data_IF_346436318147
#
_entry.id   IF_346436318147
#
_cell.length_a   1.000
_cell.length_b   1.000
_cell.length_c   1.000
_cell.angle_alpha   90.00
_cell.angle_beta   90.00
_cell.angle_gamma   90.00
#
_symmetry.space_group_name_H-M   'P 1'
#
loop_
_entity.id
_entity.type
_entity.pdbx_description
1 polymer ?
#
# COMPACT_ATOMS: atom_id res chain seq x y z
N UNK A 1 -29.87 -12.82 65.16
CA UNK A 1 -30.11 -11.31 65.10
C UNK A 1 -31.58 -11.23 64.14
N UNK A 2 -32.52 -10.07 65.19
CA UNK A 2 -33.53 -9.18 64.74
C UNK A 2 -33.92 -9.84 63.32
N UNK A 3 -34.82 -10.65 63.04
CA UNK A 3 -36.61 -9.82 63.11
C UNK A 3 -36.91 -8.74 62.44
N UNK A 4 -38.30 -9.01 61.46
CA UNK A 4 -39.50 -8.14 61.37
C UNK A 4 -39.40 -8.02 60.26
N UNK A 5 -40.87 -8.76 59.43
CA UNK A 5 -42.01 -8.49 59.74
C UNK A 5 -42.55 -7.08 58.56
N UNK A 6 -43.52 -7.41 57.83
CA UNK A 6 -44.79 -7.26 57.37
C UNK A 6 -45.26 -6.17 56.93
N UNK A 7 -46.44 -5.48 56.62
CA UNK A 7 -47.33 -6.20 55.70
C UNK A 7 -48.07 -5.08 54.92
N UNK A 8 -49.11 -5.51 53.42
CA UNK A 8 -49.93 -5.08 52.99
C UNK A 8 -50.79 -3.52 53.42
N UNK A 9 -51.11 -2.67 52.80
CA UNK A 9 -51.73 -1.73 52.97
C UNK A 9 -52.20 -0.94 51.43
N UNK A 10 -53.13 -1.69 50.47
CA UNK A 10 -54.25 -1.44 50.72
C UNK A 10 -55.56 -0.19 50.95
N UNK A 11 -55.58 0.96 50.11
CA UNK A 11 -56.39 1.82 49.85
C UNK A 11 -57.24 2.36 48.57
N UNK A 12 -58.26 1.85 48.43
CA UNK A 12 -59.40 2.56 47.22
C UNK A 12 -59.89 3.27 48.26
N UNK A 13 -59.57 4.64 47.62
CA UNK A 13 -61.02 6.01 47.78
C UNK A 13 -61.17 6.42 46.59
N UNK A 14 -62.35 6.85 46.55
CA UNK A 14 -63.26 7.71 45.65
C UNK A 14 -63.06 9.18 45.29
N UNK A 15 -63.28 9.40 44.13
CA UNK A 15 -63.58 11.09 43.50
C UNK A 15 -63.82 11.93 44.13
N UNK A 16 -63.89 13.13 44.11
CA UNK A 16 -65.18 14.44 43.83
C UNK A 16 -64.52 14.91 42.39
N UNK A 17 -65.75 15.21 41.62
CA UNK A 17 -66.18 15.93 40.49
C UNK A 17 -65.81 17.82 41.00
N UNK A 18 -65.69 18.37 39.62
CA UNK A 18 -66.06 19.51 39.62
C UNK A 18 -64.91 20.84 39.12
N UNK A 19 -65.29 21.37 37.63
CA UNK A 19 -65.47 22.70 37.12
C UNK A 19 -64.26 23.22 36.69
N UNK A 20 -64.17 23.33 35.20
CA UNK A 20 -64.07 24.71 34.52
C UNK A 20 -62.59 25.01 34.18
N UNK A 21 -62.35 25.28 32.52
CA UNK A 21 -61.63 26.29 32.06
C UNK A 21 -61.66 25.88 30.67
N UNK A 22 -61.75 26.93 29.65
CA UNK A 22 -61.18 27.37 28.34
C UNK A 22 -60.92 26.26 26.96
N UNK A 23 -61.84 26.67 26.27
CA UNK A 23 -61.92 26.96 24.99
C UNK A 23 -60.07 27.17 24.39
N UNK A 24 -60.22 25.63 23.24
CA UNK A 24 -60.35 25.88 21.86
C UNK A 24 -58.59 27.38 21.43
N UNK A 25 -56.87 26.72 21.20
CA UNK A 25 -56.40 27.33 20.18
C UNK A 25 -55.50 26.11 19.51
N UNK A 26 -55.62 26.01 18.60
CA UNK A 26 -55.00 24.69 17.83
C UNK A 26 -53.31 24.84 18.00
N UNK A 27 -53.17 23.52 18.66
CA UNK A 27 -51.94 22.90 18.50
C UNK A 27 -51.43 22.60 17.07
N UNK A 28 -50.72 23.12 16.03
CA UNK A 28 -50.12 22.98 15.21
C UNK A 28 -49.30 21.70 15.57
N UNK A 29 -50.01 20.71 15.44
CA UNK A 29 -48.75 19.07 14.98
C UNK A 29 -48.35 19.56 13.71
N UNK A 30 -47.02 20.36 14.16
CA UNK A 30 -45.23 20.16 13.21
C UNK A 30 -44.92 18.72 13.23
N UNK A 31 -45.87 18.04 12.38
CA UNK A 31 -45.08 16.53 12.08
C UNK A 31 -43.72 16.40 11.92
N UNK A 32 -43.00 16.10 12.58
CA UNK A 32 -41.60 16.03 12.47
C UNK A 32 -41.41 15.18 11.46
N UNK A 33 -41.51 14.87 10.04
CA UNK A 33 -40.94 14.20 8.73
C UNK A 33 -39.31 13.73 8.98
N UNK A 34 -39.91 12.64 9.68
CA UNK A 34 -38.14 12.09 9.81
C UNK A 34 -37.73 11.43 8.76
N UNK A 35 -36.94 12.04 8.02
CA UNK A 35 -36.23 11.99 6.76
C UNK A 35 -35.25 11.08 7.57
N UNK A 36 -35.64 9.30 6.48
CA UNK A 36 -34.42 8.45 6.99
C UNK A 36 -32.73 8.75 6.50
N UNK A 37 -32.09 9.29 7.41
CA UNK A 37 -30.73 9.36 7.12
C UNK A 37 -29.83 8.65 6.50
N UNK A 38 -29.37 9.06 5.13
CA UNK A 38 -28.27 8.03 4.96
C UNK A 38 -27.00 8.07 5.46
N UNK A 39 -26.64 7.58 6.29
CA UNK A 39 -25.38 7.60 6.42
C UNK A 39 -24.46 7.08 5.49
N UNK A 40 -23.74 7.46 4.02
CA UNK A 40 -22.58 7.23 3.78
C UNK A 40 -21.32 7.29 4.45
N UNK A 41 -20.96 5.74 4.59
CA UNK A 41 -19.21 5.90 5.49
C UNK A 41 -18.21 5.46 3.81
N UNK A 42 -18.21 6.77 3.50
CA UNK A 42 -16.67 6.60 2.51
C UNK A 42 -15.88 6.15 3.16
N UNK A 43 -15.09 5.15 3.11
CA UNK A 43 -13.71 5.11 3.64
C UNK A 43 -12.71 5.85 2.59
N UNK A 44 -11.99 6.66 3.94
CA UNK A 44 -10.86 7.43 3.84
C UNK A 44 -9.74 7.00 3.61
N UNK A 45 -9.37 6.27 2.60
CA UNK A 45 -7.62 5.81 2.56
C UNK A 45 -6.87 6.97 2.35
N UNK A 46 -5.64 6.80 3.50
CA UNK A 46 -4.91 8.24 2.99
C UNK A 46 -3.83 7.34 2.13
N UNK A 47 -3.14 9.00 1.57
CA UNK A 47 -2.10 8.44 0.72
C UNK A 47 -1.00 7.33 1.22
N UNK A 48 -0.51 7.26 2.30
CA UNK A 48 0.31 6.33 2.89
C UNK A 48 -0.22 4.80 2.96
N UNK A 49 -1.59 4.96 3.34
CA UNK A 49 -2.37 3.09 3.28
C UNK A 49 -2.14 2.32 2.12
N UNK A 50 -2.52 3.54 1.05
CA UNK A 50 -2.31 3.40 -0.41
C UNK A 50 -0.70 2.89 -1.10
N UNK A 51 -0.01 3.55 -0.29
CA UNK A 51 1.63 3.45 -0.68
C UNK A 51 1.81 1.58 0.07
N UNK A 52 1.04 1.68 1.19
CA UNK A 52 1.59 0.39 1.96
C UNK A 52 0.77 -0.86 1.23
N UNK A 53 -0.32 -0.60 1.07
CA UNK A 53 -1.12 -1.65 -0.11
C UNK A 53 0.02 -2.12 -1.17
N UNK A 54 0.40 -0.89 -1.95
CA UNK A 54 1.10 -1.13 -2.83
C UNK A 54 2.81 -2.02 -2.81
N UNK A 55 2.85 -1.92 -1.89
CA UNK A 55 4.07 -2.81 -1.16
C UNK A 55 3.88 -3.97 -0.99
N UNK A 56 2.78 -4.24 -0.48
CA UNK A 56 2.07 -5.34 -0.03
C UNK A 56 1.73 -6.74 -1.20
N UNK A 57 0.78 -5.96 -2.15
CA UNK A 57 0.70 -6.21 -3.30
C UNK A 57 2.24 -6.56 -4.61
N UNK A 58 3.43 -5.82 -4.22
CA UNK A 58 4.36 -6.09 -5.07
C UNK A 58 5.20 -7.04 -4.40
N UNK A 59 4.99 -7.51 -3.14
CA UNK A 59 5.78 -8.11 -2.68
C UNK A 59 5.30 -9.75 -2.88
N UNK A 60 3.84 -9.88 -2.79
CA UNK A 60 3.12 -11.25 -3.43
C UNK A 60 3.29 -11.14 -5.34
N UNK A 61 3.54 -10.07 -5.87
CA UNK A 61 3.55 -10.01 -6.99
C UNK A 61 5.29 -10.63 -6.90
N UNK A 62 6.33 -10.06 -6.53
CA UNK A 62 7.66 -10.92 -6.92
C UNK A 62 7.80 -12.26 -6.49
N UNK A 63 6.93 -12.07 -4.94
CA UNK A 63 7.28 -13.74 -4.48
C UNK A 63 6.89 -14.67 -5.43
N UNK A 64 5.62 -14.68 -6.13
CA UNK A 64 4.93 -15.12 -6.90
C UNK A 64 5.34 -15.27 -8.58
N UNK A 65 6.09 -14.19 -8.69
CA UNK A 65 7.14 -14.49 -9.99
C UNK A 65 8.41 -15.09 -9.99
N UNK A 66 8.98 -15.14 -8.98
CA UNK A 66 10.44 -16.02 -7.94
C UNK A 66 9.93 -17.18 -8.50
N UNK A 67 8.73 -17.83 -7.58
CA UNK A 67 8.21 -18.73 -7.58
C UNK A 67 8.23 -19.92 -9.00
N UNK A 68 7.19 -19.10 -9.75
CA UNK A 68 7.35 -19.70 -11.13
C UNK A 68 8.55 -19.95 -12.20
N UNK A 69 9.21 -18.37 -11.50
CA UNK A 69 10.05 -18.68 -12.70
C UNK A 69 11.19 -19.30 -12.30
N UNK A 70 11.77 -20.65 -12.94
CA UNK A 70 12.86 -21.56 -13.04
C UNK A 70 13.82 -20.69 -13.18
N UNK A 71 14.23 -19.97 -13.46
CA UNK A 71 15.54 -19.14 -14.10
C UNK A 71 16.29 -17.97 -12.90
N UNK A 72 16.78 -18.67 -11.81
CA UNK A 72 17.16 -17.78 -10.75
C UNK A 72 18.22 -16.37 -11.05
N UNK A 73 18.75 -16.14 -12.29
CA UNK A 73 19.14 -15.39 -12.67
C UNK A 73 18.26 -13.76 -13.06
N UNK A 74 17.29 -14.32 -13.33
CA UNK A 74 15.89 -13.05 -13.45
C UNK A 74 14.96 -13.13 -12.62
N UNK A 75 15.40 -13.84 -11.15
CA UNK A 75 14.30 -13.66 -9.90
C UNK A 75 15.33 -12.04 -9.28
N UNK A 76 13.52 -11.46 -9.35
CA UNK A 76 13.87 -10.06 -8.33
C UNK A 76 14.23 -9.83 -7.13
N UNK A 77 15.28 -9.41 -6.57
CA UNK A 77 15.64 -9.25 -5.14
C UNK A 77 15.14 -7.74 -4.58
N UNK A 78 14.54 -7.99 -3.12
CA UNK A 78 14.71 -6.40 -2.70
C UNK A 78 15.29 -6.28 -1.64
N UNK A 79 16.28 -4.97 -1.30
CA UNK A 79 16.79 -4.70 -0.32
C UNK A 79 16.79 -3.16 -0.31
N UNK A 80 17.09 -2.67 0.88
CA UNK A 80 17.27 -1.86 1.86
C UNK A 80 18.28 -0.91 1.80
N UNK A 81 18.50 0.13 1.42
CA UNK A 81 19.98 0.87 1.35
C UNK A 81 19.21 2.13 1.87
N UNK A 82 20.59 3.05 2.45
CA UNK A 82 20.25 3.99 2.29
C UNK A 82 21.41 5.50 1.54
N UNK A 83 21.02 5.96 0.88
CA UNK A 83 21.32 6.75 0.24
C UNK A 83 22.24 7.58 1.26
N UNK A 84 24.31 8.05 1.01
CA UNK A 84 24.96 8.72 1.27
C UNK A 84 23.94 9.92 1.98
N UNK A 85 24.59 10.61 2.80
CA UNK A 85 23.87 11.51 3.69
C UNK A 85 22.43 11.67 3.98
N UNK A 86 21.64 10.70 3.57
CA UNK A 86 20.10 11.10 4.03
C UNK A 86 19.87 10.80 4.82
N UNK A 87 20.12 9.89 5.83
CA UNK A 87 19.98 8.93 6.56
C UNK A 87 18.50 8.32 6.32
N UNK A 88 17.78 8.29 5.24
CA UNK A 88 16.34 7.94 5.42
C UNK A 88 16.53 6.72 4.10
N UNK A 89 16.06 5.36 4.95
CA UNK A 89 16.31 4.38 4.65
C UNK A 89 15.26 3.91 3.17
N UNK A 90 15.40 3.79 1.97
CA UNK A 90 15.28 3.56 0.57
C UNK A 90 14.71 2.07 0.54
N UNK A 91 13.85 1.31 0.26
CA UNK A 91 13.48 -0.34 -0.82
C UNK A 91 13.91 0.34 -2.15
N UNK A 92 14.57 -0.71 -2.70
CA UNK A 92 14.37 -1.08 -4.06
C UNK A 92 14.72 -2.22 -3.83
N UNK A 93 13.82 -2.95 -5.37
CA UNK A 93 13.73 -4.13 -5.88
C UNK A 93 14.29 -3.84 -7.46
N UNK A 94 15.28 -4.72 -7.67
CA UNK A 94 16.00 -5.09 -8.84
C UNK A 94 15.96 -6.79 -9.44
N UNK A 95 16.25 -6.84 -10.68
CA UNK A 95 16.53 -8.25 -11.37
C UNK A 95 17.62 -8.37 -10.81
N UNK A 96 18.13 -9.81 -10.34
CA UNK A 96 19.52 -10.19 -9.95
C UNK A 96 20.63 -9.64 -10.97
N UNK A 97 20.59 -10.75 -12.03
CA UNK A 97 20.74 -9.70 -13.17
C UNK A 97 21.89 -8.27 -13.39
N UNK A 98 20.68 -7.69 -12.84
CA UNK A 98 21.74 -6.04 -12.85
C UNK A 98 22.02 -5.48 -11.70
N UNK A 99 21.82 -6.57 -10.19
CA UNK A 99 22.94 -6.22 -8.96
C UNK A 99 24.39 -6.69 -9.46
N UNK A 100 24.00 -8.14 -9.97
CA UNK A 100 25.30 -8.85 -10.75
C UNK A 100 26.24 -8.15 -11.88
N UNK A 101 25.55 -7.28 -12.79
CA UNK A 101 25.91 -6.53 -13.92
C UNK A 101 26.59 -5.34 -13.07
N UNK A 102 26.07 -4.74 -12.13
CA UNK A 102 26.88 -3.55 -11.17
C UNK A 102 27.70 -4.20 -10.12
N UNK A 103 27.55 -5.07 -9.54
CA UNK A 103 28.97 -6.25 -8.92
C UNK A 103 29.97 -6.58 -9.89
N UNK A 104 29.90 -7.21 -11.27
CA UNK A 104 30.64 -6.82 -12.11
C UNK A 104 31.62 -5.78 -12.72
N UNK A 105 30.70 -4.79 -13.14
CA UNK A 105 31.43 -3.52 -13.13
C UNK A 105 32.36 -2.84 -12.16
N UNK A 106 32.04 -2.78 -11.23
CA UNK A 106 32.68 -2.34 -9.94
C UNK A 106 33.72 -3.21 -9.36
N UNK A 107 33.78 -4.45 -9.58
CA UNK A 107 34.74 -5.31 -10.03
C UNK A 107 35.86 -4.89 -10.84
N UNK A 108 35.45 -4.85 -11.83
CA UNK A 108 36.53 -4.62 -13.03
C UNK A 108 37.62 -2.80 -13.01
N UNK A 109 36.60 -2.06 -12.71
CA UNK A 109 36.87 -1.10 -11.63
C UNK A 109 37.98 -1.14 -10.68
N UNK A 110 37.49 -2.16 -10.12
CA UNK A 110 38.79 -2.28 -9.11
C UNK A 110 40.15 -2.71 -9.89
N UNK A 111 39.19 -3.75 -10.58
CA UNK A 111 40.98 -4.45 -11.17
C UNK A 111 41.75 -3.37 -12.17
N UNK A 112 40.88 -2.82 -12.58
CA UNK A 112 41.86 -1.38 -13.38
C UNK A 112 42.21 -0.29 -12.66
N UNK A 113 41.61 -0.22 -11.20
CA UNK A 113 42.90 0.42 -10.28
C UNK A 113 43.65 -0.10 -9.63
N UNK A 114 43.89 -1.45 -9.67
CA UNK A 114 45.03 -2.25 -9.16
C UNK A 114 46.03 -2.45 -10.07
N UNK A 115 45.71 -1.93 -11.28
CA UNK A 115 47.25 -2.00 -12.90
C UNK A 115 47.00 -0.49 -13.08
N UNK A 116 47.09 0.93 -12.27
CA UNK A 116 47.53 2.01 -12.88
C UNK A 116 48.71 2.04 -12.40
N UNK A 117 49.44 2.08 -13.45
CA UNK A 117 50.79 2.94 -13.53
C UNK A 117 51.24 4.11 -13.45
N UNK A 118 50.54 4.89 -14.73
CA UNK A 118 50.53 6.66 -14.39
C UNK A 118 49.37 7.19 -13.96
N UNK A 119 49.44 8.48 -13.68
CA UNK A 119 48.63 9.59 -13.12
C UNK A 119 47.26 9.62 -14.27
N UNK A 120 47.74 9.16 -14.97
CA UNK A 120 46.80 9.49 -16.71
C UNK A 120 45.87 8.30 -16.66
N UNK A 121 45.84 7.34 -16.33
CA UNK A 121 45.52 6.03 -16.48
C UNK A 121 44.14 5.95 -15.21
N UNK A 122 44.23 6.67 -14.21
CA UNK A 122 43.55 6.83 -13.29
C UNK A 122 42.50 7.47 -13.42
N UNK A 123 42.35 8.75 -14.57
CA UNK A 123 41.30 9.67 -14.57
C UNK A 123 40.12 8.94 -15.20
N UNK A 124 40.46 7.52 -16.18
CA UNK A 124 39.81 6.76 -16.94
C UNK A 124 39.04 5.92 -15.95
N UNK A 125 39.10 5.65 -14.72
CA UNK A 125 38.41 4.58 -14.13
C UNK A 125 37.46 5.10 -13.46
N UNK A 126 36.05 4.62 -13.72
CA UNK A 126 34.82 5.03 -13.69
C UNK A 126 33.82 3.62 -13.41
N UNK A 127 32.76 3.43 -12.50
CA UNK A 127 31.77 2.43 -12.79
C UNK A 127 31.00 3.44 -13.75
N UNK A 128 29.91 2.40 -14.28
CA UNK A 128 28.83 3.04 -15.17
C UNK A 128 27.52 3.52 -14.34
N UNK A 129 27.38 4.44 -14.97
CA UNK A 129 26.33 5.10 -14.31
C UNK A 129 24.72 3.87 -14.14
N UNK A 130 24.18 3.92 -13.74
CA UNK A 130 22.75 3.40 -13.83
C UNK A 130 21.86 3.42 -15.51
N UNK A 131 21.88 4.34 -15.35
CA UNK A 131 21.70 4.14 -17.53
C UNK A 131 21.77 3.43 -18.46
N UNK A 132 23.82 3.67 -18.25
CA UNK A 132 24.70 3.42 -19.23
C UNK A 132 24.61 1.71 -18.48
N UNK A 133 24.61 1.11 -17.71
CA UNK A 133 24.44 -0.22 -17.31
C UNK A 133 23.38 -0.53 -17.19
N UNK A 134 22.12 -0.05 -17.56
CA UNK A 134 20.64 -0.56 -18.02
C UNK A 134 20.74 -1.02 -19.38
N UNK A 135 21.36 0.17 -20.23
CA UNK A 135 21.77 0.20 -21.41
C UNK A 135 22.94 -0.92 -21.85
N UNK A 136 23.73 -1.63 -21.09
CA UNK A 136 24.74 -2.80 -21.70
C UNK A 136 24.09 -3.77 -21.21
N UNK A 137 23.28 -3.96 -20.12
CA UNK A 137 21.99 -5.34 -19.87
C UNK A 137 20.69 -5.37 -20.71
N UNK A 138 20.66 -4.31 -21.91
CA UNK A 138 19.81 -4.77 -22.78
C UNK A 138 18.79 -5.83 -22.92
N UNK A 139 19.77 -6.65 -23.10
CA UNK A 139 19.48 -8.18 -24.08
C UNK A 139 18.47 -9.23 -22.78
N UNK A 140 19.11 -8.85 -21.46
CA UNK A 140 18.74 -9.34 -20.22
C UNK A 140 17.38 -8.87 -19.56
N UNK A 141 17.05 -7.35 -19.85
CA UNK A 141 15.96 -7.09 -20.11
C UNK A 141 15.21 -7.42 -21.14
N UNK A 142 15.15 -7.56 -21.94
CA UNK A 142 13.97 -8.34 -23.30
C UNK A 142 13.48 -9.72 -22.29
N UNK A 143 14.81 -10.35 -22.36
CA UNK A 143 14.61 -12.18 -21.78
C UNK A 143 13.53 -11.99 -20.83
N UNK A 144 14.00 -10.85 -19.39
CA UNK A 144 13.25 -10.65 -18.33
C UNK A 144 11.58 -10.58 -18.78
N UNK A 145 11.44 -9.89 -19.43
CA UNK A 145 10.59 -9.03 -20.13
C UNK A 145 9.39 -9.77 -20.68
N UNK A 146 9.99 -10.97 -21.61
CA UNK A 146 9.62 -12.10 -22.23
C UNK A 146 9.05 -13.18 -20.79
N UNK A 147 9.75 -13.64 -20.19
CA UNK A 147 9.71 -14.27 -19.00
C UNK A 147 8.36 -13.50 -18.18
N UNK A 148 8.31 -12.47 -17.65
CA UNK A 148 7.44 -11.79 -17.17
C UNK A 148 5.75 -12.18 -17.81
N UNK A 149 6.14 -11.62 -19.21
CA UNK A 149 5.14 -12.18 -20.34
C UNK A 149 4.20 -13.36 -20.43
N UNK A 150 5.19 -14.18 -19.87
CA UNK A 150 4.98 -15.55 -20.19
C UNK A 150 4.17 -16.03 -19.07
N UNK A 151 4.80 -15.36 -18.10
CA UNK A 151 4.52 -16.11 -16.51
C UNK A 151 2.93 -15.39 -16.59
N UNK A 152 2.60 -14.09 -16.75
CA UNK A 152 1.10 -13.59 -16.39
C UNK A 152 0.76 -14.07 -17.00
N UNK A 153 0.36 -14.23 -18.57
CA UNK A 153 -0.31 -14.90 -19.60
C UNK A 153 -0.85 -16.46 -18.90
N UNK A 154 0.32 -17.16 -18.20
CA UNK A 154 -0.13 -18.81 -17.92
C UNK A 154 -0.77 -18.66 -16.55
N UNK A 155 -0.19 -17.85 -15.23
CA UNK A 155 -0.83 -18.27 -14.15
C UNK A 155 -1.82 -17.16 -13.71
N UNK A 156 -3.09 -17.40 -13.62
CA UNK A 156 -4.43 -16.68 -13.19
C UNK A 156 -3.90 -15.79 -11.89
N UNK A 157 -3.28 -16.17 -10.70
CA UNK A 157 -2.90 -15.42 -9.56
C UNK A 157 -2.22 -14.59 -9.24
N UNK A 158 -1.09 -14.88 -10.39
CA UNK A 158 -0.09 -13.67 -10.56
C UNK A 158 -0.44 -12.61 -11.48
N UNK A 159 -1.54 -12.75 -12.67
CA UNK A 159 -2.21 -12.28 -13.27
C UNK A 159 -2.94 -11.09 -12.44
N UNK A 160 -3.76 -11.65 -11.77
CA UNK A 160 -4.77 -10.47 -11.00
C UNK A 160 -4.13 -9.92 -9.65
N UNK A 161 -2.84 -10.69 -9.61
CA UNK A 161 -2.41 -9.49 -8.53
C UNK A 161 -1.50 -8.16 -9.39
N UNK A 162 -1.16 -8.48 -10.67
CA UNK A 162 -0.77 -7.65 -11.71
C UNK A 162 -1.89 -6.45 -12.16
N UNK A 163 -2.88 -6.97 -11.78
CA UNK A 163 -3.57 -6.37 -12.02
C UNK A 163 -4.40 -5.40 -11.16
N UNK A 164 -4.18 -5.87 -9.96
CA UNK A 164 -4.59 -5.06 -8.87
C UNK A 164 -3.34 -4.18 -8.45
N UNK A 165 -2.35 -4.36 -8.65
CA UNK A 165 -1.27 -3.34 -8.17
C UNK A 165 -1.21 -2.10 -9.32
N UNK A 166 -1.73 -2.55 -11.12
CA UNK A 166 -2.36 -1.44 -11.65
C UNK A 166 -3.48 -0.50 -10.88
N UNK A 167 -4.41 -0.95 -10.94
CA UNK A 167 -5.39 -0.15 -9.87
C UNK A 167 -4.79 0.43 -8.60
N UNK A 168 -3.96 0.34 -8.41
CA UNK A 168 -3.59 0.36 -7.06
C UNK A 168 -2.78 2.02 -7.32
N UNK A 169 -1.90 1.49 -8.35
CA UNK A 169 -0.85 2.67 -8.79
C UNK A 169 -1.70 4.18 -9.55
N UNK A 170 -2.80 3.55 -9.81
CA UNK A 170 -4.38 4.80 -10.94
C UNK A 170 -4.35 5.51 -9.67
N UNK A 171 -4.71 4.76 -8.59
CA UNK A 171 -5.38 5.73 -7.04
C UNK A 171 -4.13 6.30 -6.52
N UNK A 172 -3.15 5.84 -6.24
CA UNK A 172 -2.15 6.89 -5.97
C UNK A 172 -1.64 8.24 -7.14
N UNK A 173 -1.83 7.95 -8.18
CA UNK A 173 -1.07 9.01 -9.08
C UNK A 173 -2.73 10.06 -9.00
N UNK A 174 -4.16 9.24 -8.96
CA UNK A 174 -4.88 10.37 -8.91
C UNK A 174 -4.82 11.05 -7.86
N UNK A 175 -4.58 10.79 -6.62
CA UNK A 175 -4.40 11.33 -5.10
C UNK A 175 -3.30 12.69 -4.93
N UNK A 176 -2.21 12.48 -6.79
CA UNK A 176 -1.20 13.51 -6.77
C UNK A 176 -1.34 14.37 -7.39
N UNK A 177 -3.00 14.19 -8.73
CA UNK A 177 -3.21 15.25 -9.45
C UNK A 177 -4.30 16.32 -8.52
N UNK A 178 -4.86 16.21 -7.40
CA UNK A 178 -6.04 16.38 -6.87
C UNK A 178 -5.28 17.31 -5.45
N UNK A 179 -3.52 17.21 -5.63
CA UNK A 179 -3.24 18.17 -4.15
C UNK A 179 -1.91 19.08 -4.93
#
# INVERSE_FOLDING_TARGET
MKVLISSVFSCLILLPTGFLAAQETAAEQLEAQQVPYEIKVTPTFLRSDIAALIKEVEEGFIERFNELNLDDDYDVKCFRFTPTMSHISQRSCEPKFLIEGRAADASDAGFRYSHVRNLADLESISTLSGLSLRRSMHREYEIFQSKLKALISSDANLKTIAVQLDVLHSRLNNFEQEN
#
